data_IF_217044028447
#
_entry.id   IF_217044028447
#
_cell.length_a   1.000
_cell.length_b   1.000
_cell.length_c   1.000
_cell.angle_alpha   90.00
_cell.angle_beta   90.00
_cell.angle_gamma   90.00
#
_symmetry.space_group_name_H-M   'P 1'
#
loop_
_entity.id
_entity.type
_entity.pdbx_description
1 polymer ?
#
# COMPACT_ATOMS: atom_id res chain seq x y z
N UNK A 1 9.30 -29.25 17.77
CA UNK A 1 8.26 -27.88 18.53
C UNK A 1 7.31 -26.89 18.20
N UNK A 2 6.60 -26.79 18.14
CA UNK A 2 5.57 -26.04 18.05
C UNK A 2 6.48 -24.79 18.74
N UNK A 3 7.07 -23.65 18.71
CA UNK A 3 6.76 -22.49 18.89
C UNK A 3 5.69 -21.62 18.92
N UNK A 4 4.97 -21.18 20.40
CA UNK A 4 4.14 -20.51 20.52
C UNK A 4 4.76 -19.45 20.76
N UNK A 5 4.46 -18.26 19.88
CA UNK A 5 4.83 -16.89 19.50
C UNK A 5 3.84 -16.13 20.87
N UNK A 6 4.27 -15.26 22.31
CA UNK A 6 3.69 -14.57 22.58
C UNK A 6 2.53 -14.08 22.16
N UNK A 7 1.46 -13.66 23.06
CA UNK A 7 0.63 -13.55 22.75
C UNK A 7 0.17 -12.28 23.52
N UNK A 8 0.31 -10.93 22.83
CA UNK A 8 -0.12 -9.53 22.66
C UNK A 8 -1.78 -9.30 23.06
N UNK A 9 -2.36 -8.55 23.97
CA UNK A 9 -3.50 -8.19 23.83
C UNK A 9 -3.42 -7.04 24.88
N UNK A 10 -3.61 -5.55 23.59
CA UNK A 10 -2.74 -4.28 24.25
C UNK A 10 -4.54 -3.68 24.42
N UNK A 11 -4.62 -2.92 25.46
CA UNK A 11 -5.50 -2.32 25.91
C UNK A 11 -6.34 -1.66 24.62
N UNK A 12 -5.78 -0.58 24.19
CA UNK A 12 -5.89 -0.08 22.62
C UNK A 12 -5.19 -1.00 21.75
N UNK A 13 -6.13 -0.66 20.57
CA UNK A 13 -5.58 -1.33 19.58
C UNK A 13 -4.27 -0.65 18.62
N UNK A 14 -3.12 -1.23 18.29
CA UNK A 14 -1.87 -0.52 17.75
C UNK A 14 -2.11 0.61 16.58
N UNK A 15 -1.40 1.36 16.56
CA UNK A 15 -1.20 2.42 15.08
C UNK A 15 -0.56 2.08 14.12
N UNK A 16 -0.50 1.92 12.74
CA UNK A 16 0.70 1.58 11.98
C UNK A 16 0.63 3.09 10.78
N UNK A 17 1.45 2.43 10.16
CA UNK A 17 1.64 3.18 8.97
C UNK A 17 2.08 2.70 7.20
N UNK A 18 1.17 3.13 6.41
CA UNK A 18 1.30 2.30 5.15
C UNK A 18 1.30 3.57 3.83
N UNK A 19 1.56 2.76 2.63
CA UNK A 19 1.27 4.06 1.30
C UNK A 19 0.16 2.58 0.40
N UNK A 20 -0.71 3.77 0.04
CA UNK A 20 -1.71 3.31 -0.78
C UNK A 20 -2.11 3.92 -2.04
N UNK A 21 -2.82 3.93 -3.10
CA UNK A 21 -3.45 3.95 -3.90
C UNK A 21 -5.04 4.67 -3.85
N UNK A 22 -4.94 5.90 -3.32
CA UNK A 22 -6.53 5.87 -3.65
C UNK A 22 -7.37 5.45 -4.90
N UNK A 23 -8.37 5.13 -4.35
CA UNK A 23 -9.42 4.77 -6.05
C UNK A 23 -10.56 4.77 -5.53
N UNK A 24 -11.41 5.31 -6.54
CA UNK A 24 -12.93 6.16 -6.95
C UNK A 24 -13.57 5.00 -7.53
N UNK A 25 -14.86 4.83 -6.87
CA UNK A 25 -15.92 3.43 -7.30
C UNK A 25 -16.29 4.39 -8.94
N UNK A 26 -16.87 3.46 -10.02
CA UNK A 26 -17.09 3.95 -11.30
C UNK A 26 -18.42 4.75 -11.36
N UNK A 27 -19.49 4.76 -10.32
CA UNK A 27 -20.32 4.84 -10.23
C UNK A 27 -19.94 6.45 -9.02
N UNK A 28 -19.08 6.70 -8.78
CA UNK A 28 -18.79 7.25 -8.01
C UNK A 28 -19.17 7.96 -6.44
N UNK A 29 -19.97 6.70 -6.36
CA UNK A 29 -20.77 6.95 -4.71
C UNK A 29 -19.58 6.17 -3.91
N UNK A 30 -18.47 5.56 -3.95
CA UNK A 30 -17.48 5.10 -3.25
C UNK A 30 -16.08 5.45 -3.16
N UNK A 31 -15.67 5.77 -2.27
CA UNK A 31 -14.20 5.66 -2.20
C UNK A 31 -13.29 5.07 -1.39
N UNK A 32 -12.17 4.48 -1.82
CA UNK A 32 -11.34 3.36 -1.09
C UNK A 32 -9.59 3.06 -1.39
N UNK A 33 -9.38 2.70 -1.18
CA UNK A 33 -7.74 2.19 -1.65
C UNK A 33 -7.44 0.71 -2.09
N UNK A 34 -6.36 1.02 -2.36
CA UNK A 34 -5.34 -0.63 -3.50
C UNK A 34 -3.79 -0.74 -2.99
N UNK A 35 -3.66 -1.49 -2.33
CA UNK A 35 -1.95 -1.45 -1.91
C UNK A 35 -1.16 -1.55 -3.20
N UNK A 36 0.59 -1.20 -2.58
CA UNK A 36 1.19 -1.06 -3.87
C UNK A 36 2.02 -1.92 -3.95
N UNK A 37 1.53 -2.92 -3.49
CA UNK A 37 2.37 -4.51 -4.02
C UNK A 37 1.43 -5.77 -4.20
N UNK A 38 1.13 -6.45 -2.84
CA UNK A 38 0.56 -7.84 -3.35
C UNK A 38 -0.83 -7.48 -3.09
N UNK A 39 -1.01 -6.13 -2.62
CA UNK A 39 -2.33 -5.64 -1.85
C UNK A 39 -2.74 -4.91 -3.36
N UNK A 40 -2.44 -5.05 -4.52
CA UNK A 40 -3.04 -4.24 -5.40
C UNK A 40 -4.14 -4.95 -6.38
N UNK A 41 -4.35 -6.34 -5.82
CA UNK A 41 -5.56 -6.78 -6.65
C UNK A 41 -6.67 -6.34 -6.34
N UNK A 42 -6.82 -5.63 -5.55
CA UNK A 42 -7.99 -5.70 -5.07
C UNK A 42 -8.39 -4.34 -4.20
N UNK A 43 -9.40 -3.18 -4.55
CA UNK A 43 -9.88 -2.43 -3.48
C UNK A 43 -10.02 -2.75 -2.62
N UNK A 44 -10.23 -1.91 -1.51
CA UNK A 44 -10.86 -2.07 0.19
C UNK A 44 -11.13 -0.77 0.69
N UNK A 45 -12.46 -0.78 1.18
CA UNK A 45 -12.84 -0.02 2.06
C UNK A 45 -11.78 0.96 3.30
N UNK A 46 -12.69 1.69 4.01
CA UNK A 46 -11.78 2.47 4.78
C UNK A 46 -11.67 1.74 6.35
N UNK A 47 -13.03 0.95 6.64
CA UNK A 47 -12.96 -0.42 7.39
C UNK A 47 -13.17 -1.41 6.38
N UNK A 48 -12.23 -2.14 6.79
CA UNK A 48 -12.26 -3.03 5.88
C UNK A 48 -11.88 -4.57 6.60
N UNK A 49 -11.67 -5.91 5.98
CA UNK A 49 -11.49 -7.20 6.33
C UNK A 49 -10.20 -7.76 5.51
N UNK A 50 -9.05 -8.17 5.61
CA UNK A 50 -8.23 -8.73 4.92
C UNK A 50 -9.11 -9.95 4.06
N UNK A 51 -8.64 -10.54 2.96
CA UNK A 51 -8.99 -12.04 2.44
C UNK A 51 -8.00 -12.40 1.43
N UNK A 52 -7.76 -13.94 1.45
CA UNK A 52 -6.86 -14.51 0.92
C UNK A 52 -6.68 -13.74 -0.63
N UNK A 53 -5.78 -13.44 -1.32
CA UNK A 53 -5.35 -12.94 -2.52
C UNK A 53 -5.36 -14.42 -3.89
N UNK A 54 -4.74 -15.64 -2.69
CA UNK A 54 -4.87 -16.59 -3.69
C UNK A 54 -6.02 -17.53 -3.78
N UNK A 55 -7.25 -17.20 -2.99
CA UNK A 55 -8.39 -17.17 -2.43
C UNK A 55 -8.60 -18.75 -1.97
N UNK A 56 -7.62 -19.03 -0.88
CA UNK A 56 -7.38 -20.00 0.04
C UNK A 56 -7.86 -20.37 0.93
N UNK A 57 -8.66 -21.13 1.58
CA UNK A 57 -9.48 -21.20 3.18
C UNK A 57 -9.08 -20.87 3.99
N UNK A 58 -8.50 -20.20 4.50
CA UNK A 58 -8.41 -19.83 5.77
C UNK A 58 -8.70 -18.31 6.52
N UNK A 59 -8.55 -18.41 7.93
CA UNK A 59 -8.27 -16.71 8.29
C UNK A 59 -7.31 -16.19 8.17
N UNK A 60 -7.69 -15.05 7.57
CA UNK A 60 -6.30 -13.92 7.79
C UNK A 60 -5.90 -13.14 9.12
N UNK A 61 -4.62 -13.09 9.47
CA UNK A 61 -3.56 -13.27 8.54
C UNK A 61 -3.49 -14.56 9.29
N UNK A 62 -2.94 -15.44 8.18
CA UNK A 62 -2.79 -16.83 8.49
C UNK A 62 -1.07 -17.11 8.61
N UNK A 63 0.14 -17.78 9.05
CA UNK A 63 1.28 -18.04 8.93
C UNK A 63 1.98 -18.05 8.27
N UNK A 64 1.56 -19.07 6.98
CA UNK A 64 2.15 -19.65 6.24
C UNK A 64 1.29 -19.35 4.99
N UNK A 65 0.77 -17.95 4.85
CA UNK A 65 0.47 -17.14 3.81
C UNK A 65 0.39 -15.48 3.80
N UNK A 66 0.97 -15.22 2.71
CA UNK A 66 0.60 -13.66 2.76
C UNK A 66 -0.27 -12.79 2.81
N UNK A 67 -1.55 -13.46 3.61
CA UNK A 67 -2.93 -12.48 3.32
C UNK A 67 -2.87 -11.79 4.66
N UNK A 68 -3.47 -10.66 4.62
CA UNK A 68 -3.69 -9.88 5.62
C UNK A 68 -3.17 -8.27 4.86
N UNK A 69 -3.45 -7.43 5.83
CA UNK A 69 -3.20 -5.83 5.58
C UNK A 69 -1.42 -5.78 6.09
N UNK A 70 -0.73 -5.04 6.01
CA UNK A 70 0.86 -4.75 6.15
C UNK A 70 0.67 -3.52 6.33
N UNK A 71 1.64 -3.34 7.43
CA UNK A 71 2.17 -1.49 7.77
C UNK A 71 3.31 -1.43 8.46
N UNK A 72 3.74 -0.53 8.92
CA UNK A 72 5.26 -0.07 9.49
C UNK A 72 4.42 0.65 10.35
N UNK A 73 4.87 0.29 11.83
CA UNK A 73 5.18 0.97 13.09
C UNK A 73 5.51 2.49 13.28
N UNK A 74 6.53 2.65 12.42
CA UNK A 74 6.86 3.85 12.05
C UNK A 74 6.53 4.88 10.34
N UNK A 75 5.84 6.16 11.41
CA UNK A 75 5.79 6.82 9.91
C UNK A 75 7.15 7.41 8.72
N UNK A 76 7.48 7.87 9.60
CA UNK A 76 8.91 8.09 8.55
C UNK A 76 9.31 7.10 7.66
N UNK A 77 9.13 5.98 8.12
CA UNK A 77 9.63 4.70 7.51
C UNK A 77 8.55 4.42 6.03
N UNK A 78 7.10 4.82 6.33
CA UNK A 78 6.62 4.30 5.54
C UNK A 78 6.24 5.83 4.69
N UNK A 79 6.44 6.88 4.95
CA UNK A 79 6.67 8.13 4.08
C UNK A 79 7.99 7.84 3.41
N UNK A 80 9.21 7.08 3.71
CA UNK A 80 10.16 6.89 2.76
C UNK A 80 9.73 6.19 1.77
N UNK A 81 9.06 5.29 1.64
CA UNK A 81 8.89 4.44 0.47
C UNK A 81 7.32 5.24 -0.91
N UNK A 82 7.49 6.49 0.04
CA UNK A 82 6.50 7.46 -1.61
C UNK A 82 8.18 8.32 -2.26
N UNK A 83 9.43 7.91 -1.97
CA UNK A 83 10.56 8.27 -3.23
C UNK A 83 10.59 7.55 -3.84
N UNK A 84 9.94 6.41 -3.89
CA UNK A 84 10.07 5.40 -5.25
C UNK A 84 9.38 6.11 -6.41
N UNK A 85 10.08 5.99 -7.51
CA UNK A 85 8.98 6.29 -8.88
C UNK A 85 7.45 5.76 -8.45
N UNK A 86 7.30 4.42 -8.90
CA UNK A 86 6.46 3.55 -8.92
C UNK A 86 5.57 3.84 -7.78
N UNK A 87 5.83 4.20 -6.55
CA UNK A 87 5.20 4.98 -5.28
C UNK A 87 4.49 6.46 -5.24
N UNK A 88 5.15 6.98 -5.94
CA UNK A 88 5.00 8.79 -5.69
C UNK A 88 3.73 9.05 -6.07
N UNK A 89 2.79 8.66 -6.38
CA UNK A 89 1.32 9.27 -6.36
C UNK A 89 0.89 8.00 -5.55
N UNK A 90 1.08 7.21 -4.63
CA UNK A 90 0.07 6.60 -3.20
C UNK A 90 0.38 7.69 -2.69
N UNK A 91 -1.38 7.46 -1.29
CA UNK A 91 -1.02 8.41 -0.26
C UNK A 91 -0.29 7.96 0.82
N UNK A 92 0.22 8.10 1.73
CA UNK A 92 0.71 7.85 3.00
C UNK A 92 -0.77 7.71 4.15
N UNK A 93 -0.94 6.74 4.82
CA UNK A 93 -2.18 6.00 5.64
C UNK A 93 -1.49 5.85 6.81
N UNK A 94 -2.27 6.22 7.90
CA UNK A 94 -2.58 6.23 9.33
C UNK A 94 -3.49 5.73 9.24
N UNK A 95 -3.34 4.46 10.37
CA UNK A 95 -4.02 3.28 10.69
C UNK A 95 -4.33 2.23 11.83
N UNK A 96 -5.76 2.30 12.47
CA UNK A 96 -5.85 1.30 13.32
C UNK A 96 -6.20 0.13 13.11
N UNK A 97 -4.74 -0.72 14.09
CA UNK A 97 -4.62 -2.11 13.45
C UNK A 97 -5.93 -2.84 14.20
N UNK A 98 -6.86 -3.24 13.83
CA UNK A 98 -8.13 -4.64 14.40
C UNK A 98 -8.31 -5.78 14.15
N UNK A 99 -8.52 -6.31 14.81
CA UNK A 99 -8.93 -7.73 14.72
C UNK A 99 -7.52 -8.73 15.06
N UNK A 100 -7.38 -10.43 14.41
CA UNK A 100 -5.96 -10.78 14.57
C UNK A 100 -4.92 -10.09 14.04
N UNK A 101 -3.70 -10.06 14.87
CA UNK A 101 -2.23 -9.46 14.05
C UNK A 101 -0.82 -10.25 13.94
N UNK A 102 -0.29 -10.37 13.85
CA UNK A 102 0.88 -10.94 14.14
C UNK A 102 1.61 -9.76 13.97
N UNK A 103 2.84 -9.02 14.92
CA UNK A 103 3.65 -8.26 15.15
C UNK A 103 4.88 -8.77 14.35
N UNK A 104 5.45 -8.00 13.80
CA UNK A 104 7.18 -8.32 13.06
C UNK A 104 7.78 -6.89 13.91
N UNK A 105 8.82 -7.11 13.85
CA UNK A 105 10.09 -6.20 14.41
C UNK A 105 9.92 -4.77 13.58
N UNK A 106 9.45 -4.55 12.38
CA UNK A 106 8.86 -3.43 11.57
C UNK A 106 8.19 -3.01 11.34
N UNK A 107 6.60 -4.08 12.06
CA UNK A 107 5.29 -3.92 11.40
C UNK A 107 4.45 -4.37 12.01
N UNK A 108 3.20 -4.43 11.51
CA UNK A 108 2.21 -5.66 11.48
C UNK A 108 1.62 -6.29 10.37
N UNK A 109 1.16 -7.73 10.20
CA UNK A 109 0.35 -8.15 9.91
C UNK A 109 -0.90 -8.59 10.03
N UNK A 110 -2.12 -8.04 9.47
CA UNK A 110 -3.56 -7.68 10.60
C UNK A 110 -4.51 -8.31 9.48
N UNK A 111 -5.80 -8.45 10.62
CA UNK A 111 -6.97 -8.90 9.55
C UNK A 111 -7.97 -7.66 9.49
N UNK A 112 -7.78 -7.04 10.51
CA UNK A 112 -8.79 -5.69 10.16
C UNK A 112 -8.56 -4.58 10.24
N UNK A 113 -8.64 -3.40 9.11
CA UNK A 113 -8.17 -2.03 9.45
C UNK A 113 -9.16 -1.06 9.69
N UNK A 114 -8.84 -0.09 10.21
CA UNK A 114 -9.26 1.42 9.95
C UNK A 114 -8.87 2.43 9.67
N UNK A 115 -8.65 3.32 8.49
CA UNK A 115 -7.94 4.37 7.51
C UNK A 115 -8.15 5.08 8.40
N UNK A 116 -7.82 6.25 9.31
CA UNK A 116 -7.82 7.05 9.71
C UNK A 116 -7.88 8.42 9.07
N UNK A 117 -6.35 8.52 8.23
CA UNK A 117 -5.51 9.37 8.10
C UNK A 117 -5.02 8.96 6.95
N UNK A 118 -5.50 10.18 5.25
CA UNK A 118 -4.73 9.66 4.22
C UNK A 118 -4.20 11.31 4.16
N UNK A 119 -2.84 11.16 3.77
CA UNK A 119 -1.95 12.55 3.82
C UNK A 119 -1.69 12.18 1.65
N UNK A 120 -2.07 13.17 0.73
CA UNK A 120 -2.30 12.91 -0.31
C UNK A 120 -0.62 13.98 -0.68
N UNK A 121 0.11 13.69 -1.16
CA UNK A 121 1.10 14.69 -1.51
C UNK A 121 0.74 15.66 -2.76
N UNK A 122 1.68 16.66 -3.16
CA UNK A 122 1.81 17.33 -4.18
C UNK A 122 1.48 16.62 -5.51
N UNK A 123 0.99 17.23 -5.94
CA UNK A 123 0.68 17.16 -8.14
C UNK A 123 2.23 16.45 -8.31
N UNK A 124 2.34 15.58 -9.50
CA UNK A 124 3.38 15.62 -10.42
C UNK A 124 3.79 16.98 -10.91
N UNK A 125 3.34 18.15 -11.13
CA UNK A 125 4.31 19.37 -11.38
C UNK A 125 4.50 19.92 -10.41
N UNK A 126 4.71 19.55 -8.96
CA UNK A 126 5.14 19.84 -7.92
C UNK A 126 4.07 20.53 -7.06
N UNK A 127 3.36 21.28 -7.84
CA UNK A 127 2.16 22.02 -7.13
C UNK A 127 1.07 21.71 -5.86
N UNK A 128 1.34 22.55 -5.00
CA UNK A 128 0.01 21.78 -4.11
C UNK A 128 -1.77 21.25 -4.41
N UNK A 129 -1.31 19.84 -4.13
CA UNK A 129 -2.67 19.08 -4.56
C UNK A 129 -4.09 19.91 -3.71
N UNK A 130 -5.07 20.20 -4.60
CA UNK A 130 -6.81 20.61 -4.05
C UNK A 130 -7.35 19.58 -5.08
N UNK A 131 -6.95 18.44 -5.33
CA UNK A 131 -7.67 17.03 -5.86
C UNK A 131 -7.57 16.07 -6.00
N UNK A 132 -7.94 14.70 -5.87
CA UNK A 132 -7.86 13.68 -6.38
C UNK A 132 -8.04 13.79 -7.71
N UNK A 133 -7.70 13.63 -8.36
CA UNK A 133 -7.64 13.48 -10.25
C UNK A 133 -7.45 11.97 -10.91
N UNK A 134 -8.20 11.65 -11.63
CA UNK A 134 -7.69 10.10 -12.51
C UNK A 134 -6.66 9.77 -13.00
N UNK A 135 -5.91 9.06 -12.83
CA UNK A 135 -4.50 8.77 -12.83
C UNK A 135 -4.21 8.11 -13.82
N UNK A 136 -5.50 7.54 -14.76
CA UNK A 136 -5.35 6.72 -15.97
C UNK A 136 -5.26 5.25 -15.85
N UNK A 137 -5.46 4.78 -14.53
CA UNK A 137 -5.16 3.39 -14.16
C UNK A 137 -6.56 3.26 -13.67
N UNK A 138 -6.62 1.95 -13.73
CA UNK A 138 -7.94 1.37 -12.36
C UNK A 138 -7.83 0.02 -11.87
N UNK A 139 -8.89 -0.71 -11.67
CA UNK A 139 -9.77 -2.33 -11.66
C UNK A 139 -10.71 -1.91 -11.94
N UNK A 140 -11.31 -3.20 -12.33
CA UNK A 140 -12.46 -3.25 -13.15
C UNK A 140 -13.37 -2.64 -11.61
N UNK A 141 -14.18 -1.56 -12.38
CA UNK A 141 -15.11 -0.92 -11.60
C UNK A 141 -14.66 0.11 -10.42
N UNK A 142 -13.42 0.31 -10.77
CA UNK A 142 -12.58 1.62 -10.07
C UNK A 142 -11.61 1.92 -10.76
N UNK A 143 -11.71 3.30 -10.24
CA UNK A 143 -10.63 4.22 -11.10
C UNK A 143 -9.83 5.03 -9.51
N UNK A 144 -8.20 4.43 -10.35
CA UNK A 144 -7.09 5.31 -9.58
C UNK A 144 -7.00 6.72 -9.35
N UNK A 145 -6.60 7.14 -8.38
CA UNK A 145 -6.60 8.42 -8.34
C UNK A 145 -5.19 8.91 -7.93
N UNK A 146 -4.53 10.29 -8.58
CA UNK A 146 -3.52 10.73 -7.78
C UNK A 146 -3.40 12.58 -7.39
N UNK A 147 -2.44 12.98 -6.75
CA UNK A 147 -3.28 14.14 -5.88
C UNK A 147 -2.11 15.15 -7.36
N UNK A 148 -3.26 15.97 -7.72
CA UNK A 148 -3.51 17.07 -8.74
C UNK A 148 -3.85 18.56 -8.34
N UNK A 149 -3.08 19.87 -8.74
CA UNK A 149 -3.25 20.85 -8.38
C UNK A 149 -4.88 21.25 -9.30
N UNK A 150 -5.19 22.47 -9.45
CA UNK A 150 -6.65 22.93 -10.08
C UNK A 150 -6.29 23.20 -11.64
N UNK A 151 -4.98 23.36 -12.50
CA UNK A 151 -4.61 23.46 -13.45
C UNK A 151 -4.43 21.96 -14.34
N UNK A 152 -3.40 20.81 -13.70
CA UNK A 152 -3.33 19.51 -14.14
C UNK A 152 -4.96 18.70 -13.83
N UNK A 153 -5.70 19.16 -12.91
CA UNK A 153 -6.94 18.29 -12.98
C UNK A 153 -7.95 18.26 -14.01
N UNK A 154 -7.49 19.67 -14.32
CA UNK A 154 -8.62 20.43 -15.45
C UNK A 154 -8.91 19.58 -16.28
N UNK A 155 -10.27 18.86 -17.03
CA UNK A 155 -10.64 18.01 -17.65
C UNK A 155 -10.70 16.70 -16.91
N UNK A 156 -10.39 16.50 -16.20
CA UNK A 156 -9.94 14.84 -15.65
C UNK A 156 -11.37 14.58 -14.53
N UNK A 157 -11.81 13.28 -14.58
CA UNK A 157 -12.45 12.89 -13.01
C UNK A 157 -12.15 13.14 -11.72
N UNK A 158 -12.07 14.27 -11.34
CA UNK A 158 -11.58 14.85 -9.96
C UNK A 158 -12.89 14.23 -9.02
N UNK A 159 -12.32 14.45 -7.64
CA UNK A 159 -12.92 14.78 -6.43
C UNK A 159 -11.92 15.67 -5.75
N UNK A 160 -12.64 16.53 -4.14
CA UNK A 160 -11.50 17.41 -3.75
C UNK A 160 -11.43 16.07 -2.51
N UNK A 161 -10.39 16.66 -1.61
CA UNK A 161 -10.35 15.55 -0.69
C UNK A 161 -10.82 15.44 0.43
N UNK A 162 -12.35 16.39 0.80
CA UNK A 162 -13.30 16.60 1.43
C UNK A 162 -14.44 15.49 1.09
N UNK A 163 -14.54 15.33 -0.25
CA UNK A 163 -15.56 14.51 -1.03
C UNK A 163 -14.66 13.42 -1.07
N UNK A 164 -13.56 13.31 -1.30
CA UNK A 164 -13.01 11.82 -1.17
C UNK A 164 -13.43 10.96 0.35
N UNK A 165 -12.87 12.09 1.17
CA UNK A 165 -13.25 11.68 2.87
C UNK A 165 -14.24 11.23 2.99
N UNK A 166 -15.63 12.31 2.88
CA UNK A 166 -16.95 11.51 2.52
C UNK A 166 -17.37 10.51 2.28
N UNK A 167 -16.71 10.28 1.03
CA UNK A 167 -17.00 8.93 0.00
C UNK A 167 -16.75 7.28 0.25
N UNK A 168 -15.92 7.88 1.25
CA UNK A 168 -15.10 6.59 1.81
C UNK A 168 -15.56 6.56 3.59
N UNK A 169 -16.21 7.00 4.16
CA UNK A 169 -17.30 6.96 5.32
C UNK A 169 -15.90 6.95 6.50
N UNK A 170 -16.75 6.31 7.20
CA UNK A 170 -15.90 5.83 8.62
C UNK A 170 -14.92 6.77 9.59
N UNK A 171 -15.27 7.80 9.38
CA UNK A 171 -14.27 8.53 10.09
C UNK A 171 -12.90 9.34 9.44
N UNK A 172 -12.86 8.91 8.12
CA UNK A 172 -11.68 8.82 7.20
C UNK A 172 -11.35 10.41 7.06
N UNK A 173 -10.50 11.03 7.24
CA UNK A 173 -9.71 12.37 7.13
C UNK A 173 -8.45 12.54 5.94
N UNK A 174 -8.79 13.29 4.87
CA UNK A 174 -7.97 13.64 4.07
C UNK A 174 -7.32 14.51 3.96
N UNK A 175 -6.02 14.85 4.08
CA UNK A 175 -5.73 16.23 4.44
C UNK A 175 -4.34 16.27 3.19
N UNK A 176 -3.82 17.42 3.10
CA UNK A 176 -2.89 17.38 1.86
C UNK A 176 -1.51 17.64 2.73
N UNK A 177 -0.72 16.70 2.49
CA UNK A 177 0.47 16.45 2.91
C UNK A 177 1.61 17.91 2.96
N UNK A 178 2.11 18.73 3.97
CA UNK A 178 2.88 19.74 4.35
C UNK A 178 4.11 19.31 3.20
N UNK A 179 3.71 19.30 1.92
CA UNK A 179 5.46 19.19 1.18
C UNK A 179 5.83 21.42 1.83
N UNK A 180 6.87 20.87 2.32
CA UNK A 180 7.68 22.51 3.12
C UNK A 180 7.36 23.53 2.28
N UNK A 181 6.89 24.42 2.83
CA UNK A 181 6.37 25.57 2.06
C UNK A 181 7.52 25.90 1.66
N UNK A 182 8.09 26.04 0.45
CA UNK A 182 9.42 26.70 -0.47
C UNK A 182 8.75 28.08 -0.47
N UNK A 183 8.81 28.95 0.78
CA UNK A 183 8.78 30.41 0.73
C UNK A 183 10.19 30.85 0.64
N UNK A 184 9.90 31.57 -0.66
CA UNK A 184 11.62 31.75 -1.11
C UNK A 184 12.42 32.67 0.09
N UNK A 185 13.01 32.07 0.38
CA UNK A 185 14.50 32.30 1.26
C UNK A 185 15.79 31.15 0.78
N UNK A 186 16.96 32.18 0.89
CA UNK A 186 18.22 31.76 0.61
C UNK A 186 18.32 30.34 1.22
N UNK A 187 19.29 29.44 0.07
CA UNK A 187 19.78 28.05 0.55
C UNK A 187 21.11 28.44 1.83
N UNK A 188 21.02 27.62 2.36
CA UNK A 188 22.41 27.17 3.80
C UNK A 188 22.48 26.13 3.36
N UNK A 189 24.27 25.68 2.93
CA UNK A 189 25.40 24.72 2.49
C UNK A 189 25.09 23.69 3.67
N UNK A 190 24.12 22.79 3.09
CA UNK A 190 24.24 21.56 4.11
C UNK A 190 25.32 20.95 3.55
N UNK A 191 26.78 20.96 4.12
CA UNK A 191 27.86 20.01 4.39
C UNK A 191 27.30 18.52 5.28
N UNK A 192 27.48 17.60 4.52
CA UNK A 192 27.73 16.25 5.09
C UNK A 192 26.06 15.61 4.92
N UNK A 193 26.42 14.60 3.79
CA UNK A 193 26.09 13.40 3.06
C UNK A 193 25.95 12.21 4.46
N UNK A 194 25.10 12.01 4.68
CA UNK A 194 25.05 10.21 5.71
C UNK A 194 25.71 9.36 3.89
N UNK A 195 26.61 8.61 4.15
CA UNK A 195 27.00 7.76 3.18
C UNK A 195 25.81 6.77 3.24
N UNK A 196 25.51 5.94 2.03
CA UNK A 196 25.18 4.89 1.68
C UNK A 196 23.43 4.67 1.96
N UNK A 197 23.08 5.30 1.37
CA UNK A 197 21.17 4.76 0.47
C UNK A 197 21.73 4.19 -0.83
N UNK A 198 21.60 3.06 -1.11
CA UNK A 198 21.58 2.16 -2.32
C UNK A 198 22.22 0.91 -2.61
N UNK A 199 20.99 0.26 -3.14
CA UNK A 199 21.88 -1.50 -3.44
C UNK A 199 21.01 -2.70 -1.93
N UNK A 200 20.93 -2.13 -0.96
CA UNK A 200 20.26 -3.37 -0.37
C UNK A 200 18.68 -3.65 -0.52
N UNK A 201 18.00 -3.34 -0.58
CA UNK A 201 17.03 -3.22 -0.95
C UNK A 201 16.26 -4.15 -2.95
N UNK A 202 17.44 -3.48 -3.75
CA UNK A 202 17.16 -3.76 -4.72
C UNK A 202 17.61 -5.61 -4.52
N UNK A 203 18.72 -5.88 -3.91
CA UNK A 203 19.31 -6.63 -3.66
C UNK A 203 18.05 -7.68 -3.32
N UNK A 204 17.13 -7.26 -1.90
CA UNK A 204 16.10 -8.20 -1.17
C UNK A 204 14.97 -8.61 -2.21
N UNK A 205 14.57 -7.32 -3.33
CA UNK A 205 13.62 -7.35 -4.36
C UNK A 205 14.26 -8.25 -5.95
N UNK A 206 15.57 -8.50 -5.96
CA UNK A 206 15.70 -9.05 -6.95
C UNK A 206 15.99 -10.87 -6.16
N UNK A 207 16.04 -11.04 -5.69
CA UNK A 207 16.49 -12.23 -4.52
C UNK A 207 14.91 -12.57 -4.26
N UNK A 208 13.85 -11.73 -4.30
CA UNK A 208 12.44 -12.25 -3.95
C UNK A 208 11.90 -12.64 -5.67
N UNK A 209 12.23 -12.18 -6.54
CA UNK A 209 11.99 -12.46 -7.83
C UNK A 209 12.87 -13.46 -8.76
N UNK A 210 13.63 -13.63 -8.21
CA UNK A 210 14.52 -15.04 -8.16
C UNK A 210 14.00 -16.43 -7.65
N UNK A 211 13.55 -15.81 -6.34
CA UNK A 211 13.12 -17.18 -5.78
C UNK A 211 11.99 -17.58 -6.64
N UNK A 212 11.15 -16.55 -7.07
CA UNK A 212 10.04 -16.89 -7.56
C UNK A 212 9.54 -17.50 -8.90
N UNK A 213 11.09 -17.61 -9.41
CA UNK A 213 11.73 -17.39 -10.76
C UNK A 213 12.06 -19.40 -10.32
N UNK A 214 12.76 -19.35 -9.46
CA UNK A 214 13.05 -20.80 -9.18
C UNK A 214 12.34 -21.47 -8.89
N UNK A 215 11.05 -21.28 -8.24
CA UNK A 215 9.78 -22.02 -7.57
C UNK A 215 9.09 -22.22 -9.25
N UNK A 216 9.13 -21.33 -10.06
CA UNK A 216 8.10 -21.19 -10.97
C UNK A 216 8.70 -22.39 -12.10
N UNK A 217 9.86 -22.59 -12.40
CA UNK A 217 11.11 -23.51 -13.00
C UNK A 217 10.72 -24.90 -12.36
N UNK A 218 10.36 -24.96 -11.07
CA UNK A 218 10.28 -25.93 -10.41
C UNK A 218 9.34 -26.94 -10.74
N UNK A 219 7.92 -26.18 -10.20
CA UNK A 219 7.04 -26.51 -11.32
C UNK A 219 6.62 -26.62 -12.47
N UNK A 220 7.60 -26.18 -13.69
CA UNK A 220 7.56 -27.06 -14.55
C UNK A 220 8.29 -28.00 -14.92
N UNK A 221 9.23 -28.22 -14.31
CA UNK A 221 9.81 -29.86 -14.08
C UNK A 221 9.03 -30.62 -13.51
N UNK A 222 8.04 -30.32 -12.67
CA UNK A 222 7.29 -31.51 -12.31
C UNK A 222 6.63 -32.01 -13.20
N UNK A 223 5.90 -30.53 -14.08
CA UNK A 223 4.80 -31.26 -15.05
C UNK A 223 5.44 -32.05 -16.19
N UNK A 224 6.73 -31.50 -16.69
CA UNK A 224 7.10 -32.19 -17.98
C UNK A 224 7.78 -33.64 -17.27
N UNK A 225 8.12 -34.02 -16.21
CA UNK A 225 7.95 -35.13 -15.59
C UNK A 225 6.54 -35.88 -15.34
N UNK A 226 5.65 -35.42 -15.04
CA UNK A 226 4.35 -36.19 -14.97
C UNK A 226 4.04 -36.45 -16.10
N UNK A 227 3.90 -35.54 -17.41
CA UNK A 227 3.88 -35.58 -18.74
C UNK A 227 4.38 -36.79 -19.40
N UNK A 228 5.83 -36.85 -19.06
CA UNK A 228 6.69 -38.61 -19.63
C UNK A 228 6.70 -39.47 -19.10
N UNK A 229 5.64 -39.48 -17.93
CA UNK A 229 5.43 -40.63 -16.76
C UNK A 229 4.13 -41.70 -17.43
N UNK A 230 2.93 -41.13 -18.08
CA UNK A 230 1.54 -41.25 -18.66
C UNK A 230 1.85 -41.93 -20.39
N UNK A 231 2.49 -41.86 -20.90
CA UNK A 231 3.07 -42.48 -21.93
C UNK A 231 3.47 -43.89 -22.15
N UNK A 232 3.21 -44.74 -21.38
CA UNK A 232 3.48 -46.22 -22.04
C UNK A 232 1.68 -47.17 -20.88
N UNK A 233 0.86 -46.87 -22.40
CA UNK A 233 0.04 -48.44 -22.51
C UNK A 233 -0.28 -48.19 -23.50
#
# INVERSE_FOLDING_TARGET
MRMRLPAERPAEPPTGFKIAHPMLSQDGRRAGFTGVSLGDALPYGVLDEARCVYGLRHRAPHRRCDCGFHCVHDRATAQALLCTAEHRAAVLLEVTVLGAYIRFERGFRYARQRVRTAEVGPCACGAAAVALADAGWGRPGWRGLAASCAGCARGRTAVSPVTFALLGGEGLRVRAGGGAARSGGAVPAVTGLPDGLGVPELVAEAALLQARLDWFQSLLARLDEDGRGSGQG
#
